data_IF_310541577835
#
_entry.id   IF_310541577835
#
_cell.length_a   1.000
_cell.length_b   1.000
_cell.length_c   1.000
_cell.angle_alpha   90.00
_cell.angle_beta   90.00
_cell.angle_gamma   90.00
#
_symmetry.space_group_name_H-M   'P 1'
#
loop_
_entity.id
_entity.type
_entity.pdbx_description
1 polymer ?
#
# COMPACT_ATOMS: atom_id res chain seq x y z
N UNK A 1 -25.77 11.36 2.11
CA UNK A 1 -25.05 12.45 1.63
C UNK A 1 -24.06 12.47 3.26
N UNK A 2 -22.91 12.96 3.38
CA UNK A 2 -21.92 13.32 4.22
C UNK A 2 -22.57 14.03 5.55
N UNK A 3 -23.42 15.11 4.76
CA UNK A 3 -23.92 15.65 6.48
C UNK A 3 -25.54 15.01 6.84
N UNK A 4 -26.16 14.08 6.40
CA UNK A 4 -26.97 12.73 6.90
C UNK A 4 -26.06 11.86 8.12
N UNK A 5 -24.89 11.75 7.35
CA UNK A 5 -24.10 10.57 7.94
C UNK A 5 -23.46 11.38 9.58
N UNK A 6 -23.02 12.67 9.53
CA UNK A 6 -22.73 13.81 10.66
C UNK A 6 -23.32 13.40 11.43
N UNK A 7 -24.92 13.70 10.88
CA UNK A 7 -26.22 14.14 11.71
C UNK A 7 -26.45 13.12 12.82
N UNK A 8 -25.93 11.94 12.36
CA UNK A 8 -26.14 10.72 13.04
C UNK A 8 -25.13 9.77 14.14
N UNK A 9 -24.14 10.96 14.22
CA UNK A 9 -23.08 10.98 15.20
C UNK A 9 -23.85 10.93 16.37
N UNK A 10 -23.79 9.56 17.40
CA UNK A 10 -24.24 9.83 18.90
C UNK A 10 -23.04 9.91 19.69
N UNK A 11 -22.02 9.95 18.97
CA UNK A 11 -21.10 9.59 20.21
C UNK A 11 -19.75 9.92 19.42
N UNK A 12 -18.89 11.02 20.33
CA UNK A 12 -17.77 11.50 20.11
C UNK A 12 -16.53 11.48 21.53
N UNK A 13 -15.31 10.88 21.33
CA UNK A 13 -14.41 10.85 21.97
C UNK A 13 -13.49 12.12 22.03
N UNK A 14 -13.14 12.59 23.01
CA UNK A 14 -11.93 13.78 22.86
C UNK A 14 -10.46 12.99 23.20
N UNK A 15 -10.70 11.84 23.77
CA UNK A 15 -9.32 11.37 24.15
C UNK A 15 -9.18 9.64 23.44
N UNK A 16 -8.27 9.37 23.25
CA UNK A 16 -8.43 7.60 22.62
C UNK A 16 -6.60 7.54 22.69
N UNK A 17 -6.35 5.83 22.84
CA UNK A 17 -5.22 5.67 22.83
C UNK A 17 -4.68 5.88 21.37
N UNK A 18 -2.89 6.15 21.31
CA UNK A 18 -2.63 6.49 20.39
C UNK A 18 -1.58 5.77 19.68
N UNK A 19 -1.06 4.50 19.06
CA UNK A 19 -0.26 3.47 18.92
C UNK A 19 0.27 3.60 17.58
N UNK A 20 1.38 3.30 17.14
CA UNK A 20 1.96 3.43 15.45
C UNK A 20 3.26 2.82 15.72
N UNK A 21 3.55 2.21 14.04
CA UNK A 21 4.45 1.62 13.55
C UNK A 21 4.88 2.05 12.33
N UNK A 22 5.69 2.19 11.69
CA UNK A 22 6.40 2.22 10.56
C UNK A 22 7.42 0.92 10.19
N UNK A 23 6.97 0.33 9.30
CA UNK A 23 7.50 -1.25 8.61
C UNK A 23 8.27 -1.07 6.90
N UNK A 24 8.94 -1.65 6.63
CA UNK A 24 9.33 -1.65 5.40
C UNK A 24 8.88 -3.14 4.67
N UNK A 25 8.39 -3.31 3.56
CA UNK A 25 8.35 -4.29 2.78
C UNK A 25 9.07 -4.38 1.59
N UNK A 26 9.46 -5.22 1.53
CA UNK A 26 10.69 -5.51 0.19
C UNK A 26 10.19 -6.79 -0.57
N UNK A 27 10.07 -6.70 -1.56
CA UNK A 27 10.35 -7.72 -2.82
C UNK A 27 11.02 -7.61 -3.66
N UNK A 28 11.53 -8.85 -4.67
CA UNK A 28 12.26 -8.70 -5.58
C UNK A 28 11.33 -7.77 -6.53
N UNK A 29 12.13 -6.66 -7.00
CA UNK A 29 11.51 -5.79 -8.51
C UNK A 29 12.63 -6.00 -9.75
N UNK A 30 12.08 -4.77 -10.00
CA UNK A 30 12.89 -4.66 -11.64
C UNK A 30 13.39 -3.60 -11.59
N UNK A 31 14.47 -3.30 -12.48
CA UNK A 31 16.00 -2.09 -13.01
C UNK A 31 15.05 -1.23 -13.94
N UNK A 32 14.47 -0.23 -13.45
CA UNK A 32 14.73 1.17 -14.74
C UNK A 32 15.80 1.70 -14.81
N UNK A 33 16.12 2.15 -16.32
CA UNK A 33 16.62 2.54 -16.84
C UNK A 33 16.30 3.82 -17.73
N UNK A 34 16.34 5.00 -17.01
CA UNK A 34 16.14 6.47 -17.32
C UNK A 34 16.93 6.64 -18.41
N UNK A 35 16.73 7.25 -19.91
CA UNK A 35 17.51 7.68 -21.05
C UNK A 35 17.26 9.17 -21.02
N UNK A 36 18.59 9.37 -21.23
CA UNK A 36 18.85 11.16 -21.18
C UNK A 36 17.67 11.80 -22.52
N UNK A 37 17.09 12.49 -21.48
CA UNK A 37 15.98 12.98 -22.69
C UNK A 37 14.22 12.83 -22.44
N UNK A 38 14.21 12.26 -21.29
CA UNK A 38 13.15 12.39 -20.61
C UNK A 38 11.82 11.38 -20.53
N UNK A 39 11.89 10.53 -21.58
CA UNK A 39 10.25 10.32 -21.93
C UNK A 39 10.16 8.55 -22.19
N UNK A 40 11.52 8.21 -22.04
CA UNK A 40 11.43 6.46 -21.81
C UNK A 40 11.92 5.72 -20.67
N UNK A 41 11.34 5.15 -19.74
CA UNK A 41 12.27 4.37 -19.12
C UNK A 41 12.26 2.49 -19.49
N UNK A 42 13.22 2.15 -19.49
CA UNK A 42 13.29 0.65 -19.98
C UNK A 42 13.70 -0.01 -18.94
N UNK A 43 12.62 -0.76 -18.92
CA UNK A 43 12.75 -1.80 -17.74
C UNK A 43 13.86 -2.98 -17.68
N UNK A 44 14.90 -3.07 -17.45
CA UNK A 44 16.06 -4.03 -17.56
C UNK A 44 15.87 -4.83 -16.47
N UNK A 45 15.95 -6.50 -17.01
CA UNK A 45 16.08 -7.22 -15.17
C UNK A 45 15.07 -8.03 -14.49
N UNK A 46 14.53 -8.51 -14.67
CA UNK A 46 13.85 -8.81 -13.33
C UNK A 46 14.63 -9.40 -12.05
N UNK A 47 14.14 -8.83 -10.91
CA UNK A 47 14.68 -9.27 -9.47
C UNK A 47 16.09 -8.99 -9.49
N UNK A 48 16.43 -7.47 -10.03
CA UNK A 48 18.34 -7.18 -9.63
C UNK A 48 18.04 -5.62 -8.57
N UNK A 49 16.80 -4.99 -8.51
CA UNK A 49 16.30 -4.63 -7.55
C UNK A 49 15.41 -4.41 -6.75
N UNK A 50 15.72 -4.20 -5.50
CA UNK A 50 14.19 -4.08 -4.14
C UNK A 50 13.15 -3.50 -4.59
N UNK A 51 11.91 -4.26 -4.84
CA UNK A 51 10.91 -3.18 -4.81
C UNK A 51 10.44 -2.52 -3.34
N UNK A 52 10.25 -1.65 -3.12
CA UNK A 52 10.22 -0.82 -1.59
C UNK A 52 8.88 -0.27 -1.67
N UNK A 53 7.64 -0.94 -0.29
CA UNK A 53 6.90 -0.05 0.02
C UNK A 53 7.26 -0.12 1.57
N UNK A 54 7.36 1.00 2.11
CA UNK A 54 7.01 1.52 3.20
C UNK A 54 4.86 1.85 3.90
N UNK A 55 5.33 0.89 4.83
CA UNK A 55 4.12 0.64 5.66
C UNK A 55 3.86 1.66 6.83
N UNK A 56 2.90 2.23 7.06
CA UNK A 56 2.75 3.13 8.28
C UNK A 56 1.22 2.61 8.71
N UNK A 57 1.61 2.32 10.25
CA UNK A 57 0.24 1.74 10.77
C UNK A 57 -0.15 2.41 11.80
N UNK A 58 -1.06 3.37 11.74
CA UNK A 58 -1.75 3.87 13.48
C UNK A 58 -3.08 3.58 13.80
N UNK A 59 -3.07 3.41 15.02
CA UNK A 59 -4.10 3.20 15.88
C UNK A 59 -4.65 4.40 16.80
N UNK A 60 -5.93 4.55 16.47
CA UNK A 60 -6.58 5.36 16.98
C UNK A 60 -7.75 4.86 17.79
N UNK A 61 -7.70 4.94 19.01
CA UNK A 61 -9.09 3.60 19.75
C UNK A 61 -9.15 3.08 18.81
N UNK A 62 -10.47 2.11 18.35
CA UNK A 62 -11.19 1.62 17.55
C UNK A 62 -10.69 1.54 15.94
N UNK A 63 -10.12 2.92 15.74
CA UNK A 63 -9.85 2.91 14.33
C UNK A 63 -8.46 2.67 13.45
N UNK A 64 -8.09 1.94 12.82
CA UNK A 64 -6.88 2.21 12.32
C UNK A 64 -6.81 2.80 10.64
N UNK A 65 -5.43 3.87 10.51
CA UNK A 65 -5.04 4.53 9.44
C UNK A 65 -3.77 3.98 8.95
N UNK A 66 -3.72 2.91 8.33
CA UNK A 66 -2.87 2.14 7.40
C UNK A 66 -2.29 2.87 6.03
N UNK A 67 -1.26 3.38 5.42
CA UNK A 67 -0.73 4.31 5.12
C UNK A 67 0.42 3.20 4.18
N UNK A 68 0.74 3.64 2.71
CA UNK A 68 1.65 2.89 1.76
C UNK A 68 2.16 4.30 1.17
N UNK A 69 3.39 4.13 0.89
CA UNK A 69 4.53 4.57 0.02
C UNK A 69 3.79 4.56 -1.24
N UNK A 70 2.64 4.27 -2.03
CA UNK A 70 2.59 3.82 -2.97
C UNK A 70 0.96 3.66 -3.33
N UNK A 71 0.17 3.58 -4.48
CA UNK A 71 -1.03 3.61 -4.66
C UNK A 71 -1.13 1.86 -5.24
N UNK A 72 -1.87 2.10 -3.60
CA UNK A 72 -2.23 0.20 -3.30
C UNK A 72 -3.80 0.35 -4.51
N UNK A 73 -3.67 -0.81 -5.33
CA UNK A 73 -4.79 -1.10 -5.90
C UNK A 73 -6.05 -1.80 -4.96
N UNK A 74 -6.80 -2.06 -5.83
CA UNK A 74 -8.55 -2.08 -4.36
C UNK A 74 -8.33 -3.68 -4.11
N UNK A 75 -8.08 -4.80 -5.01
CA UNK A 75 -8.21 -5.97 -4.61
C UNK A 75 -7.16 -5.95 -3.62
N UNK A 76 -5.98 -5.50 -3.33
CA UNK A 76 -5.01 -5.72 -2.31
C UNK A 76 -5.27 -4.60 -1.23
N UNK A 77 -5.76 -3.92 -1.28
CA UNK A 77 -6.90 -3.16 -0.18
C UNK A 77 -7.88 -3.52 0.38
N UNK A 78 -8.56 -4.38 -0.43
CA UNK A 78 -9.57 -5.34 0.05
C UNK A 78 -9.31 -6.49 1.09
N UNK A 79 -8.07 -6.69 0.48
CA UNK A 79 -7.43 -7.94 1.40
C UNK A 79 -6.78 -7.53 2.33
N UNK A 80 -5.90 -6.07 2.86
CA UNK A 80 -5.86 -5.45 3.62
C UNK A 80 -6.99 -5.43 5.06
N UNK A 81 -8.30 -4.83 4.48
CA UNK A 81 -9.58 -4.68 5.68
C UNK A 81 -9.42 -5.75 6.01
N UNK A 82 -9.77 -7.33 5.36
CA UNK A 82 -10.10 -8.11 5.49
C UNK A 82 -9.08 -8.77 6.68
N UNK A 83 -8.08 -8.29 6.62
CA UNK A 83 -6.87 -9.09 7.78
C UNK A 83 -6.74 -8.10 8.93
N UNK A 84 -7.52 -7.04 9.28
CA UNK A 84 -7.69 -6.17 10.12
C UNK A 84 -8.40 -6.63 11.16
N UNK A 85 -7.87 -6.20 12.31
CA UNK A 85 -8.72 -7.05 13.84
C UNK A 85 -9.64 -5.86 13.91
N UNK A 86 -9.24 -4.70 13.83
CA UNK A 86 -10.43 -3.78 13.87
C UNK A 86 -11.35 -3.47 12.86
N UNK A 87 -12.85 -3.23 13.52
CA UNK A 87 -13.78 -2.98 12.34
C UNK A 87 -13.32 -1.64 10.79
N UNK A 88 -12.97 -0.31 11.95
CA UNK A 88 -12.77 0.70 11.22
C UNK A 88 -11.48 0.54 10.68
N UNK A 89 -10.79 0.39 9.92
CA UNK A 89 -9.77 0.67 8.74
C UNK A 89 -10.03 1.48 7.84
N UNK A 90 -9.27 2.53 7.68
CA UNK A 90 -8.81 3.62 6.35
C UNK A 90 -7.25 3.57 5.54
N UNK A 91 -7.60 3.38 4.51
CA UNK A 91 -6.21 3.09 4.06
C UNK A 91 -5.85 4.61 3.22
N UNK A 92 -4.67 4.76 3.26
CA UNK A 92 -3.79 6.15 2.97
C UNK A 92 -3.05 5.62 1.88
N UNK A 93 -3.29 5.71 0.49
CA UNK A 93 -2.33 5.82 -0.56
C UNK A 93 -1.12 7.41 -0.28
N UNK A 94 -0.06 7.05 -0.91
CA UNK A 94 1.21 8.31 -1.08
C UNK A 94 1.19 8.69 0.55
N UNK A 95 1.24 8.17 1.23
CA UNK A 95 1.70 8.23 2.39
C UNK A 95 3.75 7.96 2.41
N UNK A 96 3.87 8.73 1.22
CA UNK A 96 5.42 8.89 1.02
C UNK A 96 6.36 9.69 2.17
N UNK A 97 7.41 9.14 2.13
CA UNK A 97 8.54 9.94 2.10
C UNK A 97 8.82 10.15 0.79
N UNK A 98 10.03 11.53 0.16
CA UNK A 98 10.12 11.70 -0.91
C UNK A 98 11.34 10.55 -1.65
N UNK A 99 11.82 9.79 -0.53
CA UNK A 99 12.14 8.10 -0.86
C UNK A 99 11.48 7.33 -1.24
N UNK A 100 10.29 6.80 -1.41
CA UNK A 100 9.80 6.40 -1.79
C UNK A 100 9.11 6.01 -2.91
N UNK A 101 9.77 4.81 -3.45
CA UNK A 101 10.03 4.53 -4.86
C UNK A 101 8.93 3.61 -5.79
N UNK A 102 7.77 3.04 -4.66
CA UNK A 102 6.76 2.65 -5.02
C UNK A 102 5.68 2.40 -6.27
N UNK A 103 5.33 3.87 -6.59
CA UNK A 103 4.09 4.02 -7.51
C UNK A 103 3.25 3.51 -7.80
N UNK A 104 2.51 2.66 -8.24
CA UNK A 104 1.58 1.92 -8.51
C UNK A 104 1.91 0.29 -7.92
N UNK A 105 0.86 -0.33 -7.23
CA UNK A 105 1.08 -1.62 -6.12
C UNK A 105 0.04 -2.32 -6.68
N UNK A 106 0.12 -3.15 -7.31
CA UNK A 106 -0.84 -3.99 -8.57
C UNK A 106 -1.20 -5.42 -7.40
N UNK A 107 -2.04 -6.04 -7.74
CA UNK A 107 -2.25 -7.52 -7.46
C UNK A 107 -1.84 -8.26 -8.74
N UNK A 108 -1.77 -9.57 -8.63
CA UNK A 108 -1.26 -10.27 -9.45
C UNK A 108 -1.83 -10.81 -10.98
N UNK A 109 -3.64 -10.53 -10.11
CA UNK A 109 -4.55 -10.49 -11.24
C UNK A 109 -4.53 -9.46 -12.07
N UNK A 110 -4.47 -8.14 -12.17
CA UNK A 110 -4.35 -6.71 -12.46
C UNK A 110 -3.02 -6.66 -13.24
N UNK A 111 -2.08 -7.92 -13.04
CA UNK A 111 -0.65 -7.51 -13.76
C UNK A 111 -1.08 -8.81 -14.79
N UNK A 112 -1.90 -9.55 -15.04
CA UNK A 112 -2.07 -10.41 -15.71
C UNK A 112 -2.97 -10.36 -16.33
N UNK A 113 -4.00 -9.49 -16.52
CA UNK A 113 -4.94 -8.93 -17.44
C UNK A 113 -4.57 -7.72 -18.61
N UNK A 114 -3.35 -7.37 -17.89
CA UNK A 114 -2.47 -6.40 -18.57
C UNK A 114 -1.80 -6.33 -19.51
N UNK A 115 -2.08 -7.37 -20.79
CA UNK A 115 -0.77 -7.97 -21.39
C UNK A 115 -0.54 -6.59 -22.67
N UNK A 116 -1.63 -5.72 -22.43
CA UNK A 116 -1.08 -4.93 -23.30
C UNK A 116 -0.57 -3.90 -23.15
N UNK A 117 0.05 -4.11 -22.12
CA UNK A 117 0.52 -2.58 -21.30
C UNK A 117 -0.38 -1.42 -21.40
N UNK A 118 -1.38 -1.38 -21.25
CA UNK A 118 -2.38 -0.38 -21.24
C UNK A 118 -2.67 0.36 -19.80
N UNK A 119 -2.83 0.43 -18.89
CA UNK A 119 -2.98 0.51 -17.72
C UNK A 119 -1.69 1.48 -17.36
N UNK A 120 -2.20 2.89 -16.74
CA UNK A 120 -1.22 3.42 -16.60
C UNK A 120 -0.36 3.47 -15.70
N UNK A 121 0.69 3.84 -15.43
CA UNK A 121 1.78 3.24 -14.77
C UNK A 121 2.58 1.75 -14.82
N UNK A 122 1.87 1.23 -15.57
CA UNK A 122 2.23 -0.72 -15.32
C UNK A 122 3.90 -0.47 -16.24
N UNK A 123 4.08 0.07 -17.08
CA UNK A 123 5.43 0.36 -17.67
C UNK A 123 6.59 0.97 -16.65
N UNK A 124 5.83 1.77 -15.55
CA UNK A 124 7.04 2.49 -14.45
C UNK A 124 6.75 2.06 -12.99
N UNK A 125 6.13 0.84 -13.56
CA UNK A 125 5.90 -0.62 -11.79
C UNK A 125 7.60 -1.36 -11.49
N UNK A 126 8.24 -0.77 -10.81
CA UNK A 126 9.38 -1.71 -10.54
C UNK A 126 8.82 -2.82 -9.97
N UNK A 127 7.66 -3.19 -9.60
CA UNK A 127 6.73 -4.49 -9.00
C UNK A 127 7.10 -5.43 -10.13
N UNK A 128 7.20 -6.94 -9.68
CA UNK A 128 7.11 -8.51 -10.00
C UNK A 128 6.00 -8.71 -9.21
N UNK A 129 5.36 -9.09 -9.89
CA UNK A 129 3.95 -10.20 -9.77
C UNK A 129 4.32 -11.51 -9.01
N UNK A 130 3.64 -12.19 -8.18
CA UNK A 130 3.71 -13.01 -7.24
C UNK A 130 4.23 -13.12 -5.86
N UNK A 131 4.68 -11.99 -5.36
CA UNK A 131 5.76 -11.23 -4.50
C UNK A 131 5.11 -10.58 -3.26
N UNK A 132 4.41 -9.35 -3.50
CA UNK A 132 3.76 -7.95 -3.06
C UNK A 132 2.31 -9.19 -2.37
N UNK A 133 1.61 -9.33 -2.45
CA UNK A 133 0.41 -10.07 -1.76
C UNK A 133 0.87 -10.80 -0.43
N UNK A 134 1.30 -11.59 -0.74
CA UNK A 134 2.01 -12.53 0.60
C UNK A 134 2.76 -11.89 1.61
N UNK A 135 3.58 -10.94 1.18
CA UNK A 135 4.32 -10.19 1.63
C UNK A 135 3.68 -8.83 2.68
N UNK A 136 2.65 -8.47 2.09
CA UNK A 136 1.89 -7.10 2.41
C UNK A 136 0.99 -8.21 3.53
N UNK A 137 0.58 -8.86 3.28
CA UNK A 137 -0.24 -9.87 4.27
C UNK A 137 0.55 -10.23 5.63
N UNK A 138 1.38 -10.86 5.28
CA UNK A 138 2.76 -10.95 6.70
C UNK A 138 3.21 -9.44 7.27
N UNK A 139 3.27 -9.25 6.70
CA UNK A 139 3.95 -7.46 7.51
C UNK A 139 2.48 -6.68 7.91
N UNK A 140 1.45 -7.24 7.05
CA UNK A 140 -0.08 -6.47 8.06
C UNK A 140 -0.15 -7.15 9.01
N UNK A 141 -0.26 -8.41 9.60
CA UNK A 141 -0.57 -9.29 10.36
C UNK A 141 0.38 -8.97 11.28
N UNK A 142 2.23 -8.75 11.53
CA UNK A 142 3.09 -8.15 12.54
C UNK A 142 2.61 -7.09 12.79
N UNK A 143 2.63 -6.17 11.83
CA UNK A 143 2.16 -4.80 12.52
C UNK A 143 0.70 -4.56 13.20
N UNK A 144 0.14 -4.86 13.12
CA UNK A 144 -1.09 -5.20 13.96
C UNK A 144 -1.02 -6.01 15.52
N UNK A 145 -0.28 -7.40 15.29
CA UNK A 145 0.27 -7.86 16.44
C UNK A 145 1.10 -6.60 17.10
N UNK A 146 2.04 -6.14 16.84
CA UNK A 146 3.04 -5.17 17.63
C UNK A 146 2.56 -4.02 18.11
N UNK A 147 1.63 -3.27 17.61
CA UNK A 147 0.38 -2.30 18.36
C UNK A 147 -0.70 -2.58 19.15
N UNK A 148 -0.35 -3.87 19.27
CA UNK A 148 -1.71 -4.97 20.30
C UNK A 148 -3.37 -4.37 19.58
N UNK A 149 -3.36 -5.02 19.13
CA UNK A 149 -4.84 -5.29 18.26
C UNK A 149 -6.08 -5.57 20.10
#
# INVERSE_FOLDING_TARGET
>A
DVLQVIRKIQCTTAAAPVAGIVDWLYTPGRSIVSHEGGSMETITGDGVDPYEIRLHLMKLGEIALYGFSGELYSALGRRVKELSPLEHIILINHDASLMARSGYIFDDETWARDTSNRLPGHRSSRMLPGYVLASLEKHTLEMFQKIGS
#
